data_IF_553041867397
#
_entry.id   IF_553041867397
#
_cell.length_a   1.000
_cell.length_b   1.000
_cell.length_c   1.000
_cell.angle_alpha   90.00
_cell.angle_beta   90.00
_cell.angle_gamma   90.00
#
_symmetry.space_group_name_H-M   'P 1'
#
loop_
_entity.id
_entity.type
_entity.pdbx_description
1 polymer ?
#
# COMPACT_ATOMS: atom_id res chain seq x y z
N UNK A 1 7.17 20.94 -18.01
CA UNK A 1 6.93 19.40 -17.89
C UNK A 1 5.62 19.33 -16.94
N UNK A 2 5.65 19.49 -15.39
CA UNK A 2 4.86 19.18 -14.53
C UNK A 2 3.09 19.58 -15.07
N UNK A 3 2.95 20.88 -15.88
CA UNK A 3 1.94 20.89 -16.89
C UNK A 3 1.17 20.42 -17.91
N UNK A 4 2.57 19.69 -18.50
CA UNK A 4 1.93 18.68 -19.31
C UNK A 4 1.51 17.31 -18.81
N UNK A 5 2.51 16.78 -18.36
CA UNK A 5 2.26 16.07 -17.23
C UNK A 5 0.65 15.94 -17.02
N UNK A 6 -0.04 16.82 -16.00
CA UNK A 6 -1.12 16.71 -15.34
C UNK A 6 -2.35 16.93 -16.73
N UNK A 7 -1.91 17.77 -17.68
CA UNK A 7 -2.20 17.33 -18.92
C UNK A 7 -2.47 16.55 -19.20
N UNK A 8 -1.62 15.74 -19.64
CA UNK A 8 -1.55 14.00 -19.96
C UNK A 8 -2.66 13.38 -19.16
N UNK A 9 -2.47 13.26 -18.17
CA UNK A 9 -2.98 12.80 -16.98
C UNK A 9 -4.30 12.85 -17.11
N UNK A 10 -4.58 13.78 -16.74
CA UNK A 10 -5.94 13.84 -16.92
C UNK A 10 -6.85 13.72 -18.34
N UNK A 11 -6.16 13.77 -19.31
CA UNK A 11 -7.22 13.68 -20.83
C UNK A 11 -6.99 11.86 -20.84
N UNK A 12 -5.65 11.18 -20.63
CA UNK A 12 -5.79 9.82 -20.40
C UNK A 12 -7.59 9.67 -19.30
N UNK A 13 -7.60 10.08 -18.35
CA UNK A 13 -8.53 9.78 -17.09
C UNK A 13 -9.91 10.16 -17.53
N UNK A 14 -9.71 11.19 -18.39
CA UNK A 14 -11.30 11.58 -19.11
C UNK A 14 -11.26 10.85 -20.03
N UNK A 15 -10.27 10.04 -21.03
CA UNK A 15 -10.97 9.43 -22.33
C UNK A 15 -11.18 8.13 -21.81
N UNK A 16 -10.28 7.47 -20.83
CA UNK A 16 -10.99 6.10 -20.27
C UNK A 16 -11.91 6.21 -19.69
N UNK A 17 -12.56 6.96 -18.77
CA UNK A 17 -13.65 7.58 -18.39
C UNK A 17 -14.91 7.42 -19.07
N UNK A 18 -14.94 7.58 -20.45
CA UNK A 18 -16.32 8.28 -21.36
C UNK A 18 -15.89 6.82 -22.64
N UNK A 19 -14.96 6.01 -22.89
CA UNK A 19 -14.88 5.18 -23.72
C UNK A 19 -14.86 3.49 -22.60
N UNK A 20 -14.24 3.65 -22.09
CA UNK A 20 -14.57 2.10 -20.96
C UNK A 20 -15.54 2.22 -20.41
N UNK A 21 -17.05 1.19 -20.51
CA UNK A 21 -17.79 1.21 -19.51
C UNK A 21 -17.23 0.44 -18.50
N UNK A 22 -16.40 -0.31 -18.43
CA UNK A 22 -15.66 -1.12 -17.16
C UNK A 22 -14.74 0.20 -16.44
N UNK A 23 -14.48 0.37 -16.66
CA UNK A 23 -13.42 1.47 -16.42
C UNK A 23 -14.37 2.75 -15.14
N UNK A 24 -15.36 3.04 -15.89
CA UNK A 24 -16.60 3.83 -15.46
C UNK A 24 -17.11 3.63 -14.06
N UNK A 25 -17.52 2.27 -14.65
CA UNK A 25 -18.32 1.23 -13.49
C UNK A 25 -17.60 1.24 -12.55
N UNK A 26 -16.51 0.79 -12.74
CA UNK A 26 -15.17 0.40 -11.61
C UNK A 26 -15.00 1.90 -10.60
N UNK A 27 -14.94 2.88 -11.54
CA UNK A 27 -14.99 4.12 -10.41
C UNK A 27 -15.58 5.03 -9.74
N UNK A 28 -17.07 4.79 -10.72
CA UNK A 28 -18.34 5.56 -9.86
C UNK A 28 -18.71 4.37 -8.70
N UNK A 29 -18.12 3.12 -8.80
CA UNK A 29 -18.48 2.22 -7.47
C UNK A 29 -17.67 2.58 -6.57
N UNK A 30 -15.95 2.92 -6.99
CA UNK A 30 -15.36 3.80 -5.80
C UNK A 30 -15.90 5.10 -5.43
N UNK A 31 -16.50 5.66 -6.06
CA UNK A 31 -17.01 7.40 -5.51
C UNK A 31 -18.06 6.97 -4.66
N UNK A 32 -19.15 5.77 -4.96
CA UNK A 32 -20.60 5.57 -4.45
C UNK A 32 -19.42 5.00 -3.01
N UNK A 33 -18.99 3.95 -2.86
CA UNK A 33 -18.02 3.51 -2.06
C UNK A 33 -17.31 4.40 -0.67
N UNK A 34 -16.59 5.78 -1.07
CA UNK A 34 -16.31 7.03 -0.52
C UNK A 34 -17.22 7.32 0.27
N UNK A 35 -18.86 7.71 -0.52
CA UNK A 35 -19.79 8.58 -0.04
C UNK A 35 -20.48 7.94 1.06
N UNK A 36 -20.74 6.48 1.03
CA UNK A 36 -21.14 5.39 1.75
C UNK A 36 -20.27 5.51 3.02
N UNK A 37 -19.12 5.43 2.87
CA UNK A 37 -17.98 5.42 4.02
C UNK A 37 -18.38 6.64 5.11
N UNK A 38 -18.21 7.77 4.35
CA UNK A 38 -18.02 8.85 5.22
C UNK A 38 -19.31 9.53 5.47
N UNK A 39 -20.26 9.07 4.94
CA UNK A 39 -22.03 9.48 5.37
C UNK A 39 -22.19 8.70 6.35
N UNK A 40 -22.45 6.82 6.28
CA UNK A 40 -23.22 6.11 6.57
C UNK A 40 -22.22 5.12 8.02
N UNK A 41 -20.81 5.83 7.92
CA UNK A 41 -19.52 5.12 8.61
C UNK A 41 -19.64 3.64 8.38
N UNK A 42 -20.33 2.85 7.01
CA UNK A 42 -20.17 1.37 6.72
C UNK A 42 -19.02 1.49 5.82
N UNK A 43 -18.10 0.67 6.65
CA UNK A 43 -16.75 -0.39 6.02
C UNK A 43 -16.98 -1.32 5.73
N UNK A 44 -18.05 -2.09 4.95
CA UNK A 44 -18.43 -3.22 4.63
C UNK A 44 -17.68 -3.47 3.02
N UNK A 45 -17.54 -2.37 2.02
CA UNK A 45 -17.02 -2.38 1.24
C UNK A 45 -15.42 -2.33 0.86
N UNK A 46 -14.85 -3.01 0.04
CA UNK A 46 -13.80 -3.48 -0.35
C UNK A 46 -12.73 -2.21 -0.25
N UNK A 47 -12.84 -0.67 -0.33
CA UNK A 47 -11.98 0.05 -0.31
C UNK A 47 -12.23 0.60 1.39
N UNK A 48 -13.49 0.38 0.97
CA UNK A 48 -13.52 1.18 2.51
C UNK A 48 -12.65 0.46 3.94
N UNK A 49 -13.29 -0.98 3.77
CA UNK A 49 -12.68 -1.87 4.42
C UNK A 49 -11.48 -2.09 4.87
N UNK A 50 -10.45 -1.63 3.65
CA UNK A 50 -8.85 -1.24 3.65
C UNK A 50 -8.91 0.41 4.77
N UNK A 51 -9.28 1.29 4.29
CA UNK A 51 -9.45 2.07 5.29
C UNK A 51 -9.58 2.15 6.63
N UNK A 52 -10.50 1.03 6.59
CA UNK A 52 -11.04 0.50 8.69
C UNK A 52 -9.23 0.04 8.49
N UNK A 53 -9.02 -1.04 8.67
CA UNK A 53 -7.67 -1.76 8.47
C UNK A 53 -6.25 -0.64 8.66
N UNK A 54 -6.12 0.35 7.86
CA UNK A 54 -5.11 1.53 7.99
C UNK A 54 -5.82 1.82 9.01
N UNK A 55 -6.35 2.86 9.44
CA UNK A 55 -6.49 3.44 10.55
C UNK A 55 -6.78 2.33 12.04
N UNK A 56 -7.45 1.10 11.84
CA UNK A 56 -6.70 0.25 12.64
C UNK A 56 -5.31 0.17 13.41
N UNK A 57 -4.90 -0.29 12.23
CA UNK A 57 -3.36 -0.76 11.93
C UNK A 57 -2.47 0.71 12.93
N UNK A 58 -2.63 1.69 12.04
CA UNK A 58 -2.49 3.09 12.88
C UNK A 58 -2.22 3.45 14.43
N UNK A 59 -3.61 2.99 14.70
CA UNK A 59 -4.04 3.35 16.24
C UNK A 59 -3.34 2.21 17.05
N UNK A 60 -3.31 1.05 16.53
CA UNK A 60 -2.84 -0.23 17.44
C UNK A 60 -0.85 0.58 17.49
N UNK A 61 -0.52 1.00 16.28
CA UNK A 61 1.00 0.71 16.17
C UNK A 61 1.08 2.43 17.15
N UNK A 62 0.36 3.08 18.20
CA UNK A 62 0.35 4.11 19.26
C UNK A 62 0.89 3.55 20.65
N UNK A 63 0.40 2.28 20.99
CA UNK A 63 0.81 1.50 21.84
C UNK A 63 2.18 1.27 22.24
N UNK A 64 3.42 0.80 20.91
CA UNK A 64 4.12 0.13 20.73
C UNK A 64 4.73 1.13 19.33
N UNK A 65 4.93 2.54 19.39
CA UNK A 65 5.24 3.08 18.28
C UNK A 65 6.36 2.99 17.77
N UNK A 66 7.44 2.89 18.98
CA UNK A 66 8.98 3.11 17.90
C UNK A 66 9.27 1.35 17.52
N UNK A 67 8.97 0.12 18.61
CA UNK A 67 9.65 -1.01 17.76
C UNK A 67 8.56 -1.95 17.21
N UNK A 68 6.95 -1.47 17.29
CA UNK A 68 6.06 -2.05 17.32
C UNK A 68 5.44 -3.56 17.85
N UNK A 69 4.56 -4.15 17.59
CA UNK A 69 3.68 -4.69 18.15
C UNK A 69 4.56 -6.84 18.85
N UNK A 70 5.09 -6.48 17.54
CA UNK A 70 5.87 -7.53 17.48
C UNK A 70 5.14 -8.08 15.72
N UNK A 71 6.07 -9.20 15.10
CA UNK A 71 5.28 -9.95 14.21
C UNK A 71 4.46 -11.38 14.61
N UNK A 72 3.15 -10.92 14.56
CA UNK A 72 1.86 -11.80 14.51
C UNK A 72 1.30 -11.44 16.19
N UNK A 73 1.45 -10.60 16.55
CA UNK A 73 0.53 -9.68 17.78
C UNK A 73 -0.27 -8.84 17.39
N UNK A 74 -0.21 -8.19 15.97
CA UNK A 74 -0.70 -7.04 15.15
C UNK A 74 -2.35 -7.51 15.27
N UNK A 75 -2.62 -9.00 15.65
CA UNK A 75 -4.01 -9.38 15.14
C UNK A 75 -4.60 -8.88 16.52
N UNK A 76 -4.51 -9.01 17.99
CA UNK A 76 -5.31 -9.14 19.17
C UNK A 76 -5.62 -7.24 19.11
N UNK A 77 -4.25 -6.31 19.07
CA UNK A 77 -4.79 -4.99 18.62
C UNK A 77 -5.34 -4.47 17.41
N UNK A 78 -5.95 -4.87 16.68
CA UNK A 78 -6.33 -4.59 15.26
C UNK A 78 -7.95 -5.29 15.62
N UNK A 79 -8.14 -6.25 16.26
CA UNK A 79 -9.32 -6.67 17.03
C UNK A 79 -10.28 -6.05 17.51
N UNK A 80 -9.47 -5.39 18.27
CA UNK A 80 -10.08 -4.20 19.06
C UNK A 80 -10.72 -3.25 18.52
N UNK A 81 -9.99 -2.69 17.73
CA UNK A 81 -10.19 -1.56 16.87
C UNK A 81 -11.31 -2.33 15.92
N UNK A 82 -11.64 -2.94 15.40
CA UNK A 82 -12.41 -3.31 14.14
C UNK A 82 -13.62 -4.10 15.00
N UNK A 83 -13.74 -4.36 16.57
CA UNK A 83 -15.34 -4.64 16.69
C UNK A 83 -16.19 -2.82 16.94
N UNK A 84 -14.85 -1.26 17.54
CA UNK A 84 -14.83 -0.30 17.55
C UNK A 84 -15.80 0.19 16.47
N UNK A 85 -15.09 -0.19 15.16
CA UNK A 85 -16.32 0.21 14.01
C UNK A 85 -17.44 -0.62 13.37
N UNK A 86 -17.34 -1.63 14.62
CA UNK A 86 -18.91 -2.29 14.03
C UNK A 86 -18.70 -2.92 12.38
N UNK A 87 -17.31 -3.13 12.41
CA UNK A 87 -17.17 -3.96 11.26
C UNK A 87 -17.45 -5.96 11.37
N UNK A 88 -18.57 -5.74 11.05
CA UNK A 88 -19.37 -7.14 11.15
C UNK A 88 -19.32 -8.23 9.54
N UNK A 89 -18.61 -7.85 8.73
CA UNK A 89 -18.40 -9.17 8.13
C UNK A 89 -17.63 -10.28 7.98
N UNK A 90 -18.42 -11.25 7.82
CA UNK A 90 -18.43 -13.03 8.22
C UNK A 90 -17.39 -13.06 7.54
N UNK A 91 -17.15 -12.24 5.81
CA UNK A 91 -15.69 -12.37 5.24
C UNK A 91 -14.50 -12.20 6.13
N UNK A 92 -14.41 -11.14 6.24
CA UNK A 92 -13.41 -10.23 7.22
C UNK A 92 -13.09 -11.39 8.51
N UNK A 93 -14.14 -11.73 9.27
CA UNK A 93 -13.56 -12.89 10.47
C UNK A 93 -12.69 -14.10 10.24
N UNK A 94 -13.18 -14.08 8.51
CA UNK A 94 -12.54 -15.33 8.15
C UNK A 94 -11.28 -15.21 7.88
N UNK A 95 -10.64 -14.12 7.31
CA UNK A 95 -9.47 -13.73 6.84
C UNK A 95 -8.60 -13.16 8.24
N UNK A 96 -9.07 -12.48 8.97
CA UNK A 96 -8.79 -12.06 10.25
C UNK A 96 -8.23 -13.37 11.66
N UNK A 97 -8.76 -14.36 11.32
CA UNK A 97 -8.68 -15.66 12.02
C UNK A 97 -7.24 -16.35 12.07
N UNK A 98 -6.33 -16.05 11.10
CA UNK A 98 -5.22 -16.52 10.87
C UNK A 98 -4.13 -15.33 10.70
N UNK A 99 -3.80 -14.35 10.30
CA UNK A 99 -3.12 -13.35 10.30
C UNK A 99 -4.43 -11.84 9.73
N UNK A 100 -4.01 -10.66 10.14
CA UNK A 100 -4.32 -9.68 9.69
C UNK A 100 -3.24 -9.20 8.44
N UNK A 101 -3.55 -8.96 7.53
CA UNK A 101 -2.99 -8.13 5.93
C UNK A 101 -3.68 -7.04 6.39
N UNK A 102 -3.30 -5.57 6.42
CA UNK A 102 -3.41 -4.19 6.08
C UNK A 102 -3.45 -3.86 4.90
N UNK A 103 -2.99 -4.69 4.14
CA UNK A 103 -2.90 -4.74 2.71
C UNK A 103 -2.21 -2.92 2.44
N UNK A 104 -1.51 -2.87 3.20
CA UNK A 104 -0.20 -1.99 2.88
C UNK A 104 0.84 -1.71 3.78
N UNK A 105 1.45 -1.90 3.03
CA UNK A 105 2.91 -2.49 3.33
C UNK A 105 3.53 -1.53 4.62
N UNK A 106 3.21 -0.11 4.73
CA UNK A 106 3.82 0.88 4.97
C UNK A 106 2.79 0.76 6.91
N UNK A 107 1.84 0.48 6.66
CA UNK A 107 1.16 0.29 8.01
C UNK A 107 1.17 -1.05 8.60
N UNK A 108 1.50 -2.17 7.74
CA UNK A 108 2.13 -3.71 8.29
C UNK A 108 3.59 -3.43 8.88
N UNK A 109 4.13 -3.27 8.51
CA UNK A 109 5.43 -2.62 8.73
C UNK A 109 5.48 -1.76 10.37
N UNK A 110 4.39 -0.78 10.04
CA UNK A 110 4.96 0.39 11.04
C UNK A 110 3.78 -0.32 12.59
N UNK A 111 2.69 -1.01 12.46
CA UNK A 111 2.50 -1.90 13.27
C UNK A 111 3.43 -3.30 13.97
N UNK A 112 4.23 -4.25 12.93
CA UNK A 112 4.64 -4.81 13.59
C UNK A 112 6.32 -4.62 13.73
N UNK A 113 6.74 -3.67 13.47
CA UNK A 113 8.36 -3.28 13.98
C UNK A 113 8.73 -2.03 13.91
N UNK A 114 7.72 -1.45 14.37
CA UNK A 114 7.16 0.36 14.66
C UNK A 114 7.52 1.43 13.43
N UNK A 115 8.13 2.66 14.46
CA UNK A 115 8.85 3.53 13.47
C UNK A 115 10.27 3.14 12.45
N UNK A 116 10.93 2.42 13.41
CA UNK A 116 11.88 1.77 13.10
C UNK A 116 12.04 0.69 11.53
N UNK A 117 11.14 0.18 12.01
CA UNK A 117 10.62 -0.98 10.63
C UNK A 117 10.10 -0.27 9.59
N UNK A 118 9.60 1.01 9.84
CA UNK A 118 9.23 2.09 8.45
C UNK A 118 10.33 2.56 7.79
N UNK A 119 11.40 3.15 8.93
CA UNK A 119 12.75 4.20 8.58
C UNK A 119 13.11 2.60 7.55
N UNK A 120 13.49 1.49 8.10
CA UNK A 120 14.49 0.49 7.23
C UNK A 120 13.71 0.58 5.79
N UNK A 121 12.45 0.74 5.76
CA UNK A 121 11.78 -0.23 4.40
C UNK A 121 12.12 1.27 3.64
N UNK A 122 11.31 2.86 3.98
CA UNK A 122 11.82 3.46 3.27
C UNK A 122 13.71 4.12 3.02
N UNK A 123 13.96 3.75 4.18
CA UNK A 123 16.20 3.51 3.64
C UNK A 123 16.18 2.58 2.40
N UNK A 124 15.57 1.67 2.21
CA UNK A 124 15.89 1.12 1.22
C UNK A 124 15.45 1.11 -0.34
N UNK A 125 14.39 2.30 -0.27
CA UNK A 125 13.70 2.42 -1.44
C UNK A 125 14.69 3.94 -1.53
N UNK A 126 15.24 4.91 -0.46
CA UNK A 126 16.11 5.41 -0.59
C UNK A 126 17.22 5.82 -1.54
N UNK A 127 17.99 4.68 -0.90
CA UNK A 127 18.87 3.81 -1.31
C UNK A 127 19.20 3.23 -2.67
N UNK A 128 18.56 2.67 -2.96
CA UNK A 128 18.18 2.23 -4.32
C UNK A 128 18.23 3.72 -5.52
N UNK A 129 17.09 4.51 -5.11
CA UNK A 129 17.03 5.59 -5.84
C UNK A 129 18.40 6.62 -5.65
N UNK A 130 19.74 6.47 -4.38
CA UNK A 130 20.68 7.19 -4.63
C UNK A 130 21.64 6.11 -5.70
N UNK A 131 21.51 5.21 -6.49
CA UNK A 131 22.40 4.26 -6.99
C UNK A 131 22.71 5.49 -8.45
N UNK A 132 24.15 6.13 -8.85
CA UNK A 132 24.20 6.94 -9.65
C UNK A 132 24.66 5.69 -10.92
N UNK A 133 23.62 5.57 -11.54
CA UNK A 133 23.94 4.75 -12.87
C UNK A 133 24.04 5.93 -13.66
N UNK A 134 24.83 5.28 -14.42
CA UNK A 134 25.63 6.43 -15.73
C UNK A 134 24.84 6.36 -17.11
N UNK A 135 24.42 4.96 -17.22
CA UNK A 135 23.19 5.17 -18.28
C UNK A 135 21.98 5.33 -18.16
N UNK A 136 21.65 6.23 -18.40
CA UNK A 136 20.07 6.92 -18.79
C UNK A 136 19.21 5.65 -18.93
N UNK A 137 18.95 5.17 -19.55
CA UNK A 137 17.84 4.12 -19.49
C UNK A 137 17.78 3.20 -18.52
N UNK A 138 18.92 2.81 -17.97
CA UNK A 138 18.88 1.88 -16.46
C UNK A 138 18.90 2.68 -15.65
N UNK A 139 19.19 3.69 -15.34
CA UNK A 139 18.55 5.06 -14.63
C UNK A 139 16.90 5.35 -14.43
N UNK A 140 16.23 5.52 -15.70
CA UNK A 140 15.48 5.41 -15.88
C UNK A 140 14.39 4.44 -15.56
N UNK A 141 14.88 3.02 -15.62
CA UNK A 141 14.49 2.31 -15.37
C UNK A 141 14.31 1.74 -14.27
N UNK A 142 15.27 1.82 -13.41
CA UNK A 142 15.30 2.35 -11.88
C UNK A 142 14.51 3.04 -11.00
N UNK A 143 14.14 4.44 -11.94
CA UNK A 143 13.25 5.21 -11.50
C UNK A 143 11.92 4.67 -11.34
N UNK A 144 11.51 4.21 -12.41
CA UNK A 144 9.88 3.51 -12.98
C UNK A 144 9.50 2.41 -12.04
N UNK A 145 10.89 1.68 -11.59
CA UNK A 145 10.98 0.48 -10.64
C UNK A 145 10.30 0.53 -9.89
N UNK A 146 10.56 1.92 -8.64
CA UNK A 146 10.90 2.12 -7.63
C UNK A 146 10.25 2.79 -7.53
N UNK A 147 8.86 3.11 -7.91
CA UNK A 147 7.81 4.44 -8.76
C UNK A 147 6.88 3.29 -8.19
N UNK A 148 6.86 2.13 -8.99
CA UNK A 148 6.07 1.25 -9.46
C UNK A 148 5.85 0.42 -8.02
N UNK A 149 6.63 -0.24 -7.44
CA UNK A 149 6.94 -0.73 -6.43
C UNK A 149 6.46 0.07 -5.32
N UNK A 150 6.87 1.35 -5.30
CA UNK A 150 6.10 2.17 -4.10
C UNK A 150 4.72 2.25 -3.55
N UNK A 151 4.07 2.54 -5.14
CA UNK A 151 2.59 2.74 -5.10
C UNK A 151 2.48 1.48 -5.04
N UNK A 152 2.09 0.37 -5.36
CA UNK A 152 2.50 -1.28 -5.43
C UNK A 152 2.07 -1.20 -4.08
N UNK A 153 3.05 -0.99 -3.31
CA UNK A 153 3.09 -1.03 -1.52
C UNK A 153 1.74 -0.24 -1.14
N UNK A 154 1.77 0.46 -1.24
CA UNK A 154 0.27 1.30 -1.22
C UNK A 154 -0.95 0.41 -0.83
N UNK A 155 -0.88 -0.61 -1.76
CA UNK A 155 -2.65 -1.12 -2.05
C UNK A 155 -2.14 -2.63 -1.31
N UNK A 156 -0.86 -3.13 -1.23
CA UNK A 156 -1.11 -4.32 -1.50
C UNK A 156 0.44 -4.47 0.07
N UNK A 157 0.58 -6.20 0.43
CA UNK A 157 2.16 -6.12 1.32
C UNK A 157 2.69 -6.78 0.46
N UNK A 158 3.54 -5.85 -0.35
CA UNK A 158 4.26 -6.39 -1.55
C UNK A 158 5.67 -7.68 -0.93
N UNK A 159 6.11 -6.97 0.75
CA UNK A 159 7.34 -8.14 1.09
C UNK A 159 6.81 -9.29 1.77
N UNK A 160 5.92 -8.99 2.11
CA UNK A 160 4.89 -10.49 2.52
C UNK A 160 4.35 -11.33 1.54
N UNK A 161 4.53 -11.27 -0.31
CA UNK A 161 4.05 -12.07 -1.00
C UNK A 161 5.55 -12.38 -1.46
N UNK A 162 5.89 -13.57 -1.26
CA UNK A 162 6.87 -14.10 -1.79
C UNK A 162 7.71 -13.70 -3.10
N UNK A 163 6.54 -14.25 -4.10
CA UNK A 163 6.96 -13.38 -5.46
C UNK A 163 7.23 -12.04 -5.74
N UNK A 164 6.80 -11.36 -4.99
CA UNK A 164 6.77 -9.80 -5.22
C UNK A 164 8.20 -9.53 -4.26
N UNK A 165 8.57 -10.24 -3.39
CA UNK A 165 10.14 -9.96 -2.75
C UNK A 165 10.56 -10.35 -3.68
N UNK A 166 10.66 -11.66 -4.15
CA UNK A 166 11.61 -12.27 -4.82
C UNK A 166 11.95 -11.34 -6.12
N UNK A 167 10.96 -10.64 -6.46
CA UNK A 167 10.81 -9.61 -7.85
C UNK A 167 11.68 -8.55 -7.59
N UNK A 168 10.99 -8.38 -6.31
CA UNK A 168 12.04 -6.41 -6.13
C UNK A 168 13.75 -6.93 -5.80
N UNK A 169 14.01 -8.15 -4.76
CA UNK A 169 15.47 -8.57 -4.97
C UNK A 169 16.26 -8.81 -6.07
N UNK A 170 15.56 -9.55 -6.79
CA UNK A 170 16.44 -9.78 -8.31
C UNK A 170 15.99 -8.28 -8.87
N UNK A 171 15.56 -7.48 -9.50
CA UNK A 171 15.92 -6.35 -9.79
C UNK A 171 16.58 -5.37 -9.05
N UNK A 172 16.69 -5.28 -8.06
CA UNK A 172 17.40 -4.52 -6.92
C UNK A 172 19.06 -4.49 -7.16
N UNK A 173 18.99 -6.37 -7.30
CA UNK A 173 20.64 -6.44 -6.98
C UNK A 173 21.12 -6.44 -8.45
N UNK A 174 20.32 -6.55 -9.67
CA UNK A 174 20.74 -6.12 -11.04
C UNK A 174 20.92 -4.71 -10.99
N UNK A 175 20.28 -3.59 -10.72
CA UNK A 175 20.41 -2.01 -10.65
C UNK A 175 22.13 -2.29 -9.36
N UNK A 176 21.88 -2.94 -8.87
CA UNK A 176 23.08 -2.64 -7.62
C UNK A 176 24.50 -3.27 -8.66
N UNK A 177 24.31 -4.07 -9.48
CA UNK A 177 25.39 -4.52 -10.24
C UNK A 177 25.81 -3.79 -11.45
N UNK A 178 25.09 -2.76 -11.79
CA UNK A 178 24.98 -1.70 -13.18
C UNK A 178 25.28 -0.79 -12.67
N UNK A 179 25.65 -0.20 -11.10
CA UNK A 179 25.91 1.01 -10.61
C UNK A 179 27.50 0.44 -10.41
N UNK A 180 28.11 -0.37 -10.71
CA UNK A 180 29.26 -0.89 -10.74
C UNK A 180 29.92 -0.57 -11.75
#
# INVERSE_FOLDING_TARGET
>A
AVVLFISLGTTIFVSAYNISPVFKDRFDYFLHDVDFMINNKDFSNSFSLRVALWISGLEASKHNLIFGSGIGDERENANYILQKFNISNDNFKQETENSIDFHNMYVQYTVQLGIVGLIVILLIFYLLFKLDIRDKVYRNLLIIFLILYFCHSMLGNSFHINQSMVLFALFSSIFITIYK
#
